data_IF_275308364776
#
_entry.id   IF_275308364776
#
_cell.length_a   1.000
_cell.length_b   1.000
_cell.length_c   1.000
_cell.angle_alpha   90.00
_cell.angle_beta   90.00
_cell.angle_gamma   90.00
#
_symmetry.space_group_name_H-M   'P 1'
#
loop_
_entity.id
_entity.type
_entity.pdbx_description
1 polymer ?
2 non-polymer ?
3 non-polymer ?
4 non-polymer ?
5 water ?
#
# COMPACT_ATOMS: atom_id res chain seq x y z
N UNK A 2 2.57 -20.86 -4.64
CA UNK A 2 3.45 -19.71 -4.89
C UNK A 2 3.75 -19.01 -3.58
N UNK A 3 5.04 -19.00 -3.22
CA UNK A 3 5.46 -18.18 -2.11
C UNK A 3 5.27 -16.70 -2.44
N UNK A 4 5.33 -16.35 -3.74
CA UNK A 4 5.16 -14.95 -4.13
C UNK A 4 3.77 -14.46 -3.78
N UNK A 5 2.75 -15.29 -4.02
CA UNK A 5 1.40 -14.83 -3.74
C UNK A 5 1.22 -14.65 -2.26
N UNK A 6 1.79 -15.54 -1.44
CA UNK A 6 1.71 -15.31 -0.01
C UNK A 6 2.44 -14.01 0.38
N UNK A 7 3.60 -13.78 -0.20
CA UNK A 7 4.32 -12.54 0.13
C UNK A 7 3.50 -11.31 -0.28
N UNK A 8 2.95 -11.35 -1.46
CA UNK A 8 2.09 -10.23 -1.89
C UNK A 8 0.92 -10.08 -0.93
N UNK A 9 0.29 -11.17 -0.54
CA UNK A 9 -0.81 -11.05 0.40
C UNK A 9 -0.37 -10.35 1.66
N UNK A 10 0.82 -10.72 2.16
CA UNK A 10 1.29 -10.15 3.41
C UNK A 10 1.66 -8.66 3.27
N UNK A 11 2.31 -8.33 2.16
CA UNK A 11 2.71 -6.95 1.88
C UNK A 11 1.49 -6.04 1.80
N UNK A 12 0.44 -6.49 1.09
CA UNK A 12 -0.73 -5.59 0.90
C UNK A 12 -1.65 -5.63 2.09
N UNK A 13 -1.63 -6.68 2.90
CA UNK A 13 -2.35 -6.61 4.15
C UNK A 13 -1.68 -5.68 5.11
N UNK A 14 -0.32 -5.73 5.16
CA UNK A 14 0.41 -4.82 5.99
C UNK A 14 0.16 -3.38 5.59
N UNK A 15 0.13 -3.15 4.28
CA UNK A 15 0.02 -1.76 3.85
C UNK A 15 -1.38 -1.25 4.11
N UNK A 16 -2.39 -2.10 3.99
CA UNK A 16 -3.72 -1.66 4.41
C UNK A 16 -3.75 -1.24 5.86
N UNK A 17 -3.21 -2.06 6.77
CA UNK A 17 -3.17 -1.62 8.17
C UNK A 17 -2.34 -0.36 8.34
N UNK A 18 -1.23 -0.23 7.61
CA UNK A 18 -0.43 0.99 7.70
C UNK A 18 -1.23 2.24 7.28
N UNK A 19 -1.98 2.14 6.18
CA UNK A 19 -2.85 3.25 5.79
C UNK A 19 -3.77 3.65 6.94
N UNK A 20 -4.39 2.65 7.60
CA UNK A 20 -5.30 2.97 8.70
C UNK A 20 -4.58 3.70 9.82
N UNK A 21 -3.37 3.27 10.19
CA UNK A 21 -2.63 3.96 11.23
C UNK A 21 -2.19 5.35 10.79
N UNK A 22 -1.81 5.51 9.54
CA UNK A 22 -1.43 6.84 9.05
C UNK A 22 -2.64 7.78 8.97
N UNK A 23 -3.79 7.28 8.54
CA UNK A 23 -5.00 8.11 8.58
C UNK A 23 -5.35 8.54 10.00
N UNK A 24 -5.26 7.62 10.98
CA UNK A 24 -5.51 8.03 12.38
C UNK A 24 -4.55 9.12 12.81
N UNK A 25 -3.32 9.05 12.35
CA UNK A 25 -2.38 10.13 12.66
C UNK A 25 -2.79 11.46 12.00
N UNK A 26 -3.25 11.40 10.77
CA UNK A 26 -3.56 12.61 10.04
C UNK A 26 -4.84 13.27 10.57
N UNK A 27 -5.75 12.52 11.12
CA UNK A 27 -7.07 13.00 11.49
C UNK A 27 -7.01 14.23 12.41
N UNK A 28 -6.33 14.18 13.57
CA UNK A 28 -6.28 15.41 14.38
C UNK A 28 -5.62 16.57 13.67
N UNK A 29 -4.59 16.30 12.88
CA UNK A 29 -3.92 17.37 12.14
C UNK A 29 -4.92 18.07 11.23
N UNK A 30 -5.78 17.32 10.57
CA UNK A 30 -6.74 17.96 9.66
C UNK A 30 -7.79 18.74 10.45
N UNK A 31 -8.31 18.14 11.52
CA UNK A 31 -9.35 18.81 12.31
C UNK A 31 -8.84 20.07 12.96
N UNK A 32 -7.54 20.15 13.27
CA UNK A 32 -6.96 21.35 13.92
C UNK A 32 -6.17 22.23 12.96
N UNK A 33 -6.27 22.02 11.66
CA UNK A 33 -5.40 22.71 10.73
C UNK A 33 -5.48 24.22 10.90
N UNK A 34 -4.32 24.86 10.91
CA UNK A 34 -4.24 26.31 10.82
C UNK A 34 -4.21 26.70 9.35
N UNK A 35 -5.34 27.20 8.84
CA UNK A 35 -5.43 27.87 7.54
C UNK A 35 -5.70 26.90 6.39
N UNK A 36 -6.10 27.49 5.27
CA UNK A 36 -6.72 26.74 4.19
C UNK A 36 -5.71 25.85 3.46
N UNK A 37 -4.47 26.33 3.30
CA UNK A 37 -3.45 25.59 2.59
C UNK A 37 -3.09 24.33 3.36
N UNK A 38 -2.78 24.47 4.65
CA UNK A 38 -2.39 23.33 5.46
C UNK A 38 -3.51 22.28 5.52
N UNK A 39 -4.75 22.73 5.70
CA UNK A 39 -5.91 21.85 5.72
C UNK A 39 -6.03 21.09 4.40
N UNK A 40 -5.95 21.78 3.27
CA UNK A 40 -6.06 21.08 2.00
C UNK A 40 -4.92 20.07 1.84
N UNK A 41 -3.70 20.45 2.21
CA UNK A 41 -2.56 19.54 2.04
C UNK A 41 -2.76 18.21 2.75
N UNK A 42 -3.03 18.23 4.05
CA UNK A 42 -3.18 16.99 4.78
C UNK A 42 -4.48 16.30 4.42
N UNK A 43 -5.53 17.05 4.09
CA UNK A 43 -6.72 16.33 3.67
C UNK A 43 -6.52 15.64 2.30
N UNK A 44 -5.73 16.24 1.42
CA UNK A 44 -5.43 15.69 0.09
C UNK A 44 -4.68 14.35 0.22
N UNK A 45 -3.68 14.29 1.09
CA UNK A 45 -2.90 13.07 1.29
C UNK A 45 -3.80 12.00 1.86
N UNK A 46 -4.62 12.40 2.85
CA UNK A 46 -5.64 11.51 3.40
C UNK A 46 -6.49 10.90 2.30
N UNK A 47 -6.97 11.72 1.36
CA UNK A 47 -7.85 11.24 0.31
C UNK A 47 -7.12 10.26 -0.60
N UNK A 48 -5.86 10.56 -0.90
CA UNK A 48 -5.13 9.66 -1.77
C UNK A 48 -4.95 8.29 -1.13
N UNK A 49 -4.75 8.27 0.18
CA UNK A 49 -4.59 6.98 0.86
C UNK A 49 -5.92 6.30 1.01
N UNK A 50 -7.00 7.06 1.16
CA UNK A 50 -8.32 6.47 1.21
C UNK A 50 -8.64 5.79 -0.09
N UNK A 51 -8.30 6.46 -1.20
CA UNK A 51 -8.49 5.87 -2.51
C UNK A 51 -7.71 4.58 -2.64
N UNK A 52 -6.46 4.60 -2.18
CA UNK A 52 -5.61 3.41 -2.25
C UNK A 52 -6.19 2.25 -1.41
N UNK A 53 -6.72 2.57 -0.24
CA UNK A 53 -7.39 1.53 0.58
C UNK A 53 -8.55 0.89 -0.16
N UNK A 54 -9.33 1.69 -0.89
CA UNK A 54 -10.44 1.12 -1.63
C UNK A 54 -9.95 0.17 -2.70
N UNK A 55 -8.80 0.45 -3.31
CA UNK A 55 -8.30 -0.44 -4.32
C UNK A 55 -7.74 -1.73 -3.68
N UNK A 56 -7.08 -1.60 -2.54
CA UNK A 56 -6.54 -2.79 -1.83
C UNK A 56 -7.66 -3.76 -1.46
N UNK A 57 -8.85 -3.25 -1.21
CA UNK A 57 -9.95 -4.17 -0.92
C UNK A 57 -10.47 -4.88 -2.15
N UNK A 58 -9.89 -4.61 -3.31
CA UNK A 58 -10.14 -5.35 -4.52
C UNK A 58 -8.98 -6.26 -4.87
N UNK A 59 -7.79 -5.70 -4.70
CA UNK A 59 -6.60 -6.46 -4.98
C UNK A 59 -6.47 -7.66 -4.05
N UNK A 60 -6.57 -7.43 -2.74
CA UNK A 60 -6.34 -8.55 -1.79
C UNK A 60 -7.26 -9.75 -2.04
N UNK A 61 -8.58 -9.56 -2.20
CA UNK A 61 -9.39 -10.72 -2.61
C UNK A 61 -8.98 -11.39 -3.90
N UNK A 62 -8.43 -10.68 -4.87
CA UNK A 62 -8.00 -11.32 -6.09
C UNK A 62 -6.73 -12.13 -5.86
N UNK A 63 -5.79 -11.59 -5.10
CA UNK A 63 -4.66 -12.44 -4.64
C UNK A 63 -5.22 -13.72 -4.02
N UNK A 64 -6.26 -13.57 -3.21
CA UNK A 64 -6.79 -14.72 -2.45
C UNK A 64 -7.37 -15.77 -3.39
N UNK A 65 -8.03 -15.37 -4.48
CA UNK A 65 -8.51 -16.37 -5.44
C UNK A 65 -7.35 -17.16 -6.04
N UNK A 66 -6.25 -16.49 -6.35
CA UNK A 66 -5.08 -17.17 -6.88
C UNK A 66 -4.49 -18.08 -5.82
N UNK A 67 -4.45 -17.62 -4.57
CA UNK A 67 -3.84 -18.44 -3.55
C UNK A 67 -4.63 -19.73 -3.37
N UNK A 68 -5.95 -19.61 -3.46
CA UNK A 68 -6.86 -20.73 -3.26
C UNK A 68 -6.49 -21.89 -4.17
N UNK A 69 -6.01 -21.60 -5.39
CA UNK A 69 -5.60 -22.67 -6.33
C UNK A 69 -4.14 -23.14 -6.24
N UNK A 70 -3.26 -22.40 -5.62
CA UNK A 70 -1.84 -22.80 -5.53
C UNK A 70 -1.62 -23.73 -4.33
N UNK A 71 -2.20 -24.94 -4.43
CA UNK A 71 -1.86 -26.09 -3.59
C UNK A 71 -2.22 -27.34 -4.37
N UNK A 72 -3.34 -27.32 -5.07
CA UNK A 72 -3.53 -28.23 -6.20
C UNK A 72 -2.43 -28.01 -7.25
N UNK A 73 -2.08 -26.76 -7.53
CA UNK A 73 -0.93 -26.47 -8.39
C UNK A 73 -0.94 -27.21 -9.71
N UNK A 74 -2.10 -27.23 -10.37
CA UNK A 74 -2.27 -28.00 -11.61
C UNK A 74 -2.86 -27.18 -12.75
N UNK A 75 -3.67 -26.19 -12.41
CA UNK A 75 -4.30 -25.32 -13.39
C UNK A 75 -3.56 -23.99 -13.45
N UNK A 76 -3.21 -23.58 -14.67
CA UNK A 76 -2.69 -22.24 -14.89
C UNK A 76 -3.84 -21.24 -14.78
N UNK A 77 -3.60 -20.05 -14.23
CA UNK A 77 -4.65 -19.03 -14.25
C UNK A 77 -5.06 -18.71 -15.68
N UNK A 78 -6.32 -18.33 -15.82
CA UNK A 78 -6.79 -17.67 -17.02
C UNK A 78 -5.86 -16.51 -17.37
N UNK A 79 -5.62 -16.32 -18.68
CA UNK A 79 -4.80 -15.19 -19.11
C UNK A 79 -5.50 -13.87 -18.85
N UNK A 80 -6.84 -13.84 -18.87
CA UNK A 80 -7.57 -12.65 -18.43
C UNK A 80 -7.35 -12.38 -16.94
N UNK A 81 -7.47 -13.41 -16.10
CA UNK A 81 -7.23 -13.23 -14.67
C UNK A 81 -5.79 -12.83 -14.40
N UNK A 82 -4.85 -13.47 -15.10
CA UNK A 82 -3.45 -13.17 -14.86
C UNK A 82 -3.17 -11.71 -15.19
N UNK A 83 -3.78 -11.20 -16.25
CA UNK A 83 -3.54 -9.83 -16.66
C UNK A 83 -4.23 -8.86 -15.73
N UNK A 84 -5.45 -9.16 -15.27
CA UNK A 84 -6.06 -8.27 -14.28
C UNK A 84 -5.21 -8.20 -13.01
N UNK A 85 -4.60 -9.31 -12.61
CA UNK A 85 -3.79 -9.29 -11.39
C UNK A 85 -2.49 -8.51 -11.60
N UNK A 86 -1.86 -8.68 -12.77
CA UNK A 86 -0.64 -7.91 -13.06
C UNK A 86 -0.95 -6.41 -13.12
N UNK A 87 -2.09 -6.03 -13.74
CA UNK A 87 -2.45 -4.59 -13.80
C UNK A 87 -2.62 -4.01 -12.40
N UNK A 88 -3.32 -4.76 -11.52
CA UNK A 88 -3.62 -4.28 -10.17
C UNK A 88 -2.37 -4.24 -9.31
N UNK A 89 -1.50 -5.23 -9.49
CA UNK A 89 -0.24 -5.24 -8.78
C UNK A 89 0.65 -4.08 -9.22
N UNK A 90 0.75 -3.85 -10.53
CA UNK A 90 1.52 -2.68 -10.99
C UNK A 90 0.99 -1.35 -10.46
N UNK A 91 -0.32 -1.16 -10.45
CA UNK A 91 -0.86 0.07 -9.90
C UNK A 91 -0.54 0.21 -8.43
N UNK A 92 -0.64 -0.88 -7.71
CA UNK A 92 -0.37 -0.81 -6.28
C UNK A 92 1.10 -0.74 -5.95
N UNK A 93 1.98 -1.11 -6.88
CA UNK A 93 3.39 -0.80 -6.73
C UNK A 93 3.60 0.68 -6.74
N UNK A 94 2.94 1.40 -7.65
CA UNK A 94 3.05 2.85 -7.57
C UNK A 94 2.38 3.43 -6.31
N UNK A 95 1.30 2.81 -5.86
CA UNK A 95 0.68 3.22 -4.63
C UNK A 95 1.61 3.08 -3.43
N UNK A 96 2.35 1.97 -3.37
CA UNK A 96 3.33 1.78 -2.27
C UNK A 96 4.38 2.87 -2.33
N UNK A 97 4.87 3.15 -3.54
CA UNK A 97 5.88 4.20 -3.68
C UNK A 97 5.33 5.55 -3.27
N UNK A 98 4.10 5.89 -3.67
CA UNK A 98 3.51 7.15 -3.26
C UNK A 98 3.31 7.19 -1.74
N UNK A 99 2.98 6.04 -1.15
CA UNK A 99 2.81 6.01 0.31
C UNK A 99 4.15 6.28 1.05
N UNK A 100 5.23 5.67 0.58
CA UNK A 100 6.56 5.96 1.10
C UNK A 100 6.85 7.44 1.05
N UNK A 101 6.54 8.07 -0.09
CA UNK A 101 6.77 9.50 -0.17
C UNK A 101 5.83 10.31 0.75
N UNK A 102 4.57 9.88 0.92
CA UNK A 102 3.71 10.56 1.88
C UNK A 102 4.31 10.49 3.29
N UNK A 103 4.80 9.32 3.64
CA UNK A 103 5.41 9.14 4.97
C UNK A 103 6.65 10.04 5.11
N UNK A 104 7.50 10.06 4.07
CA UNK A 104 8.66 10.96 4.01
C UNK A 104 8.28 12.42 4.15
N UNK A 105 7.18 12.85 3.50
CA UNK A 105 6.67 14.21 3.67
C UNK A 105 6.19 14.43 5.12
N UNK A 106 5.51 13.46 5.68
CA UNK A 106 5.03 13.66 7.05
C UNK A 106 6.19 13.69 8.01
N UNK A 107 7.24 12.90 7.74
CA UNK A 107 8.39 12.90 8.64
C UNK A 107 9.03 14.29 8.76
N UNK A 108 8.90 15.12 7.70
CA UNK A 108 9.39 16.49 7.77
C UNK A 108 8.57 17.37 8.71
N UNK A 109 7.29 17.07 8.86
CA UNK A 109 6.37 17.96 9.55
C UNK A 109 5.98 17.47 10.94
N UNK A 110 6.05 16.17 11.21
CA UNK A 110 5.66 15.63 12.52
C UNK A 110 6.94 15.27 13.27
N UNK A 111 7.44 16.23 14.09
CA UNK A 111 8.79 16.12 14.64
C UNK A 111 8.88 15.53 16.03
N UNK A 112 7.76 15.43 16.76
CA UNK A 112 7.75 14.75 18.04
C UNK A 112 8.26 13.32 17.91
N UNK A 113 8.78 12.81 19.01
CA UNK A 113 9.39 11.50 18.99
C UNK A 113 8.38 10.40 18.71
N UNK A 114 7.14 10.55 19.16
CA UNK A 114 6.19 9.45 19.04
C UNK A 114 5.81 9.24 17.58
N UNK A 115 5.49 10.33 16.88
CA UNK A 115 5.08 10.21 15.48
C UNK A 115 6.27 9.91 14.58
N UNK A 116 7.44 10.47 14.89
CA UNK A 116 8.64 10.04 14.18
C UNK A 116 8.83 8.53 14.25
N UNK A 117 8.69 7.96 15.46
CA UNK A 117 8.94 6.53 15.59
C UNK A 117 7.93 5.72 14.79
N UNK A 118 6.64 6.10 14.88
CA UNK A 118 5.63 5.35 14.14
C UNK A 118 5.85 5.50 12.64
N UNK A 119 6.13 6.70 12.18
CA UNK A 119 6.30 6.91 10.75
C UNK A 119 7.49 6.15 10.22
N UNK A 120 8.61 6.12 10.98
CA UNK A 120 9.75 5.36 10.50
C UNK A 120 9.45 3.88 10.41
N UNK A 121 8.56 3.37 11.29
CA UNK A 121 8.21 1.96 11.21
C UNK A 121 7.35 1.69 9.96
N UNK A 122 6.39 2.56 9.72
CA UNK A 122 5.56 2.41 8.51
C UNK A 122 6.43 2.48 7.26
N UNK A 123 7.36 3.42 7.26
CA UNK A 123 8.24 3.61 6.12
C UNK A 123 9.07 2.38 5.88
N UNK A 124 9.62 1.78 6.95
CA UNK A 124 10.47 0.62 6.73
C UNK A 124 9.70 -0.53 6.09
N UNK A 125 8.49 -0.80 6.59
CA UNK A 125 7.69 -1.88 6.04
C UNK A 125 7.34 -1.61 4.58
N UNK A 126 6.93 -0.39 4.29
CA UNK A 126 6.53 -0.06 2.91
C UNK A 126 7.72 -0.21 1.96
N UNK A 127 8.89 0.28 2.39
CA UNK A 127 10.12 0.16 1.60
C UNK A 127 10.40 -1.29 1.27
N UNK A 128 10.38 -2.15 2.28
CA UNK A 128 10.61 -3.57 2.06
C UNK A 128 9.58 -4.16 1.12
N UNK A 129 8.31 -3.77 1.29
CA UNK A 129 7.26 -4.32 0.45
C UNK A 129 7.37 -3.83 -0.97
N UNK A 130 7.68 -2.55 -1.13
CA UNK A 130 7.90 -1.97 -2.44
C UNK A 130 9.04 -2.67 -3.18
N UNK A 131 10.16 -2.89 -2.50
CA UNK A 131 11.32 -3.43 -3.19
C UNK A 131 11.02 -4.84 -3.65
N UNK A 132 10.27 -5.59 -2.85
CA UNK A 132 9.84 -6.94 -3.24
C UNK A 132 8.88 -6.90 -4.41
N UNK A 133 7.88 -6.03 -4.36
CA UNK A 133 6.93 -5.98 -5.46
C UNK A 133 7.61 -5.55 -6.74
N UNK A 134 8.45 -4.53 -6.67
CA UNK A 134 9.18 -4.06 -7.84
C UNK A 134 9.99 -5.19 -8.50
N UNK A 135 10.82 -5.86 -7.70
CA UNK A 135 11.68 -6.92 -8.19
C UNK A 135 10.87 -8.06 -8.83
N UNK A 136 9.81 -8.51 -8.16
CA UNK A 136 9.03 -9.64 -8.69
C UNK A 136 8.22 -9.29 -9.92
N UNK A 137 7.70 -8.06 -10.03
CA UNK A 137 7.03 -7.68 -11.26
C UNK A 137 8.00 -7.62 -12.43
N UNK A 138 9.18 -7.07 -12.21
CA UNK A 138 10.22 -7.13 -13.24
C UNK A 138 10.47 -8.59 -13.66
N UNK A 139 10.77 -9.46 -12.69
CA UNK A 139 10.98 -10.87 -12.98
C UNK A 139 9.82 -11.50 -13.73
N UNK A 140 8.64 -10.88 -13.67
CA UNK A 140 7.49 -11.43 -14.39
C UNK A 140 7.44 -10.79 -15.77
N UNK A 141 8.40 -11.18 -16.62
CA UNK A 141 8.27 -11.10 -18.08
C UNK A 141 8.51 -12.48 -18.70
N UNK A 142 8.63 -13.51 -17.87
CA UNK A 142 8.76 -14.89 -18.29
C UNK A 142 7.58 -15.33 -19.16
X LIG B 1 -1.03 5.57 -8.36
X LIG B 1 -2.15 6.49 -7.93
X LIG B 1 -0.44 5.80 -9.51
X LIG B 1 -0.64 4.78 -7.46
X LIG B 1 -1.52 7.71 -7.79
X LIG B 1 -2.84 6.54 -8.63
X LIG B 1 -2.55 6.21 -7.11
X LIG B 1 -2.04 8.34 -8.05
X LIG C 1 0.39 14.97 -2.68
X LIG C 1 0.13 15.06 -3.77
X LIG C 1 0.52 13.99 -2.03
X LIG C 1 0.76 16.47 -1.88
X LIG D 1 -1.29 14.37 -4.61
#
# INVERSE_FOLDING_TARGET
MKEELDAFHQIFTTTKEAIERFMAMLTPVIENAEDDHERLYYHHIYEEEEQRLSRLDVLIPLIEKFQDETDEGLFSPSNNAFNRLLQELNLEKFGLHNFIEHVDLALFSFTDEERQTLLKELRKDAYEGYQYVKEKLAEINARFDHDYADPHAHHDEHRDHLADMPSAGSSHEEVQPVAHKKKGFTVGSLIQHHHHHH
GOA C CA O OXT O2 H22 H21 H20
ACT C O OXT CH3
FE FE
#
